data_IF_538124141325
#
_entry.id   IF_538124141325
#
_cell.length_a   1.000
_cell.length_b   1.000
_cell.length_c   1.000
_cell.angle_alpha   90.00
_cell.angle_beta   90.00
_cell.angle_gamma   90.00
#
_symmetry.space_group_name_H-M   'P 1'
#
loop_
_entity.id
_entity.type
_entity.pdbx_description
1 polymer ?
#
# COMPACT_ATOMS: atom_id res chain seq x y z
N UNK A 1 -8.65 -4.67 -3.05
CA UNK A 1 -8.31 -3.34 -2.38
C UNK A 1 -8.54 -3.30 -1.12
N UNK A 2 -7.51 -2.21 -0.81
CA UNK A 2 -7.29 -1.79 0.70
C UNK A 2 -7.58 -0.41 1.23
N UNK A 3 -8.55 -0.73 2.86
CA UNK A 3 -8.66 0.57 3.43
C UNK A 3 -7.91 1.06 4.73
N UNK A 4 -7.99 1.94 4.92
CA UNK A 4 -6.81 2.44 6.11
C UNK A 4 -7.85 3.09 6.75
N UNK A 5 -7.53 2.97 8.25
CA UNK A 5 -8.07 3.51 9.54
C UNK A 5 -7.33 3.61 10.29
N UNK A 6 -6.91 5.14 11.03
CA UNK A 6 -6.31 5.62 12.09
C UNK A 6 -4.95 6.35 11.20
N UNK A 7 -3.66 6.50 11.95
CA UNK A 7 -2.96 7.47 11.62
C UNK A 7 -2.36 7.20 10.03
N UNK A 8 -1.73 7.86 9.29
CA UNK A 8 -1.51 7.96 7.63
C UNK A 8 -0.06 7.42 8.02
N UNK A 9 0.33 6.66 7.16
CA UNK A 9 1.27 6.27 6.05
C UNK A 9 1.72 6.73 5.00
N UNK A 10 2.83 6.50 4.39
CA UNK A 10 3.90 6.66 3.38
C UNK A 10 3.50 4.99 2.83
N UNK A 11 2.94 5.04 1.71
CA UNK A 11 2.82 3.71 0.79
C UNK A 11 3.62 4.12 -0.51
N UNK A 12 4.62 3.06 -0.55
CA UNK A 12 6.03 3.07 -1.24
C UNK A 12 5.66 2.03 -2.55
N UNK A 13 5.45 2.58 -3.44
CA UNK A 13 5.82 1.10 -5.11
C UNK A 13 7.09 1.73 -5.37
N UNK A 14 7.79 0.27 -5.57
CA UNK A 14 8.84 0.38 -6.52
C UNK A 14 9.11 -0.55 -7.50
N UNK A 15 8.90 -0.99 -8.71
CA UNK A 15 8.90 -1.56 -9.70
C UNK A 15 10.18 -2.28 -9.43
N UNK A 16 10.26 -3.91 -10.02
CA UNK A 16 10.44 -5.05 -10.48
C UNK A 16 12.07 -5.05 -10.51
N UNK A 17 11.79 -4.42 -11.76
CA UNK A 17 13.69 -4.45 -12.90
C UNK A 17 13.90 -3.00 -12.99
N UNK A 18 13.03 -1.86 -13.53
CA UNK A 18 13.45 -0.81 -13.52
C UNK A 18 13.18 0.34 -12.15
N UNK A 19 14.46 0.23 -11.76
CA UNK A 19 14.63 0.95 -9.80
C UNK A 19 14.54 2.43 -10.19
N UNK A 20 14.30 2.84 -11.40
CA UNK A 20 14.03 4.69 -10.94
C UNK A 20 12.87 4.64 -10.96
N UNK A 21 11.78 3.51 -11.68
CA UNK A 21 10.46 3.77 -11.17
C UNK A 21 9.96 3.79 -9.84
N UNK A 22 9.36 4.48 -8.67
CA UNK A 22 9.31 4.12 -7.74
C UNK A 22 8.09 5.80 -7.61
N UNK A 23 6.94 5.47 -6.63
CA UNK A 23 5.97 6.00 -6.49
C UNK A 23 5.62 6.08 -5.44
N UNK A 24 5.43 7.22 -4.75
CA UNK A 24 4.56 7.21 -2.90
C UNK A 24 3.27 7.82 -2.93
N UNK A 25 2.35 7.22 -2.20
CA UNK A 25 1.26 7.64 -1.76
C UNK A 25 0.86 7.24 -0.87
N UNK A 26 0.44 8.89 -0.05
CA UNK A 26 0.28 9.13 1.74
C UNK A 26 -1.07 8.29 1.45
N UNK A 27 -1.35 6.96 2.32
CA UNK A 27 -2.70 6.15 2.86
C UNK A 27 -3.15 7.11 4.47
N UNK A 28 -4.43 8.18 4.27
CA UNK A 28 -4.94 8.80 4.73
C UNK A 28 -5.93 7.87 5.98
N UNK A 29 -6.63 8.55 6.82
CA UNK A 29 -7.29 7.86 7.72
C UNK A 29 -8.84 8.09 6.44
N UNK A 30 -9.38 6.47 6.28
CA UNK A 30 -10.64 6.06 5.59
C UNK A 30 -10.21 6.51 4.25
N UNK A 31 -8.84 6.46 3.69
CA UNK A 31 -8.53 6.22 2.14
C UNK A 31 -9.11 4.71 2.04
N UNK A 32 -9.03 4.69 0.48
CA UNK A 32 -9.39 3.53 -0.47
C UNK A 32 -8.00 3.50 -1.45
N UNK A 33 -7.33 2.14 -1.34
CA UNK A 33 -6.28 1.96 -2.36
C UNK A 33 -6.62 0.89 -3.43
N UNK A 34 -7.17 1.15 -4.71
CA UNK A 34 -7.01 -0.06 -5.37
C UNK A 34 -5.83 -0.38 -6.24
N UNK A 35 -5.37 -1.72 -5.52
CA UNK A 35 -4.56 -2.67 -6.53
C UNK A 35 -5.31 -3.47 -7.43
N UNK A 36 -5.12 -3.37 -8.83
CA UNK A 36 -5.31 -3.95 -10.52
C UNK A 36 -4.82 -4.12 -11.09
N UNK A 37 -4.45 -5.38 -12.02
CA UNK A 37 -4.08 -5.16 -13.07
C UNK A 37 -2.45 -6.35 -12.56
N UNK A 38 -1.27 -5.09 -13.30
CA UNK A 38 -0.15 -5.80 -12.98
C UNK A 38 0.69 -4.95 -11.89
N UNK A 39 -0.37 -4.49 -11.16
CA UNK A 39 0.33 -3.55 -10.27
C UNK A 39 0.80 -4.45 -8.73
N UNK A 40 0.69 -5.63 -8.67
CA UNK A 40 1.03 -7.00 -7.70
C UNK A 40 1.81 -7.90 -8.35
N UNK A 41 1.97 -7.74 -9.59
CA UNK A 41 3.18 -8.68 -10.13
C UNK A 41 4.79 -8.27 -10.65
N UNK A 42 4.51 -6.73 -11.11
CA UNK A 42 5.25 -6.11 -11.50
C UNK A 42 6.07 -4.55 -10.66
N UNK A 43 5.43 -4.63 -9.41
CA UNK A 43 6.04 -3.85 -8.18
C UNK A 43 6.03 -4.45 -6.60
N UNK A 44 7.01 -3.84 -6.27
CA UNK A 44 7.08 -4.40 -4.57
C UNK A 44 6.35 -3.14 -3.92
N UNK A 45 5.37 -3.48 -3.05
CA UNK A 45 4.73 -2.62 -2.10
C UNK A 45 5.06 -2.72 -0.87
N UNK A 46 5.43 -1.51 0.23
CA UNK A 46 5.61 -1.50 1.23
C UNK A 46 4.87 -0.23 2.26
N UNK A 47 5.03 -0.46 3.15
CA UNK A 47 4.81 0.90 4.54
C UNK A 47 5.84 1.65 4.87
N UNK A 48 6.65 2.04 4.80
CA UNK A 48 7.90 2.92 5.35
C UNK A 48 7.49 3.20 6.61
N UNK A 49 8.75 2.22 7.34
CA UNK A 49 9.17 2.88 8.82
C UNK A 49 9.16 4.54 8.77
N UNK A 50 8.51 5.22 9.53
CA UNK A 50 8.79 6.52 9.86
C UNK A 50 9.18 6.83 11.80
N UNK A 51 10.20 6.90 11.74
CA UNK A 51 10.18 7.63 13.57
C UNK A 51 9.55 9.25 13.84
N UNK A 52 9.02 8.60 14.83
CA UNK A 52 8.53 9.44 15.49
C UNK A 52 6.55 9.71 15.05
N UNK A 53 6.26 8.69 14.45
CA UNK A 53 4.82 8.04 14.32
C UNK A 53 4.22 7.63 15.60
N UNK A 54 3.48 8.08 16.71
CA UNK A 54 2.85 7.44 17.71
C UNK A 54 1.76 6.37 17.72
N UNK A 55 1.28 7.00 16.48
CA UNK A 55 -0.96 6.42 16.69
C UNK A 55 -0.78 5.61 15.71
N UNK A 56 -1.77 4.42 16.14
CA UNK A 56 -1.73 3.23 15.53
C UNK A 56 -2.44 3.28 14.68
N UNK A 57 -2.73 2.51 13.49
CA UNK A 57 -3.30 2.47 11.99
C UNK A 57 -3.31 0.97 11.73
N UNK A 58 -4.81 0.91 11.74
CA UNK A 58 -5.40 -0.74 10.84
C UNK A 58 -5.19 -0.56 9.55
N UNK A 59 -5.43 -1.87 8.67
CA UNK A 59 -5.75 -1.32 7.37
C UNK A 59 -6.31 -2.71 7.00
N UNK A 60 -7.10 -2.86 6.26
CA UNK A 60 -8.03 -3.93 5.71
C UNK A 60 -7.90 -4.83 4.54
N UNK A 61 -7.46 -5.31 4.04
CA UNK A 61 -6.93 -6.02 2.34
C UNK A 61 -8.68 -6.65 2.13
N UNK A 62 -8.66 -6.36 1.29
CA UNK A 62 -9.96 -7.24 0.51
C UNK A 62 -9.32 -8.09 -0.73
N UNK A 63 -9.12 -9.65 -1.16
CA UNK A 63 -9.18 -9.88 -1.96
C UNK A 63 -10.54 -10.95 -2.34
N UNK A 64 -10.44 -11.08 -3.21
CA UNK A 64 -11.18 -12.33 -3.88
C UNK A 64 -10.56 -13.52 -4.09
N UNK A 65 -10.36 -14.82 -3.51
CA UNK A 65 -9.95 -15.82 -3.75
C UNK A 65 -10.36 -16.53 -4.36
N UNK A 66 -9.81 -16.99 -5.54
CA UNK A 66 -10.58 -18.02 -6.62
C UNK A 66 -10.47 -19.35 -6.26
N UNK A 67 -11.71 -19.62 -5.71
CA UNK A 67 -11.49 -21.66 -5.74
C UNK A 67 -10.93 -22.12 -7.00
N UNK A 68 -10.14 -23.08 -6.97
CA UNK A 68 -10.09 -24.01 -8.64
C UNK A 68 -10.96 -25.32 -8.32
#
# INVERSE_FOLDING_TARGET
>A
GSVSFGESREFSLKHHKDKKLQKKIILENGSFLLMKGETQHKWLHSIQKKPGIANSRINITFRTIKVI
#
